data_IF_789255586701
#
_entry.id   IF_789255586701
#
_cell.length_a   1.000
_cell.length_b   1.000
_cell.length_c   1.000
_cell.angle_alpha   90.00
_cell.angle_beta   90.00
_cell.angle_gamma   90.00
#
_symmetry.space_group_name_H-M   'P 1'
#
loop_
_entity.id
_entity.type
_entity.pdbx_description
1 polymer ?
#
# COMPACT_ATOMS: atom_id res chain seq x y z
N UNK A 1 -7.57 -0.35 30.20
CA UNK A 1 -6.49 -0.73 30.45
C UNK A 1 -6.42 -2.47 29.93
N UNK A 2 -7.22 -3.37 30.59
CA UNK A 2 -7.63 -4.84 29.95
C UNK A 2 -7.90 -5.15 28.73
N UNK A 3 -8.34 -4.07 27.94
CA UNK A 3 -8.78 -4.25 26.13
C UNK A 3 -7.76 -3.71 25.65
N UNK A 4 -6.82 -2.74 26.21
CA UNK A 4 -5.44 -2.78 25.39
C UNK A 4 -4.52 -3.63 25.01
N UNK A 5 -4.35 -4.44 26.10
CA UNK A 5 -3.40 -5.82 26.39
C UNK A 5 -3.77 -6.43 25.32
N UNK A 6 -4.91 -6.92 25.32
CA UNK A 6 -6.08 -8.13 24.05
C UNK A 6 -5.27 -8.06 22.50
N UNK A 7 -5.52 -6.54 22.23
CA UNK A 7 -5.24 -5.85 20.67
C UNK A 7 -3.58 -5.82 20.67
N UNK A 8 -3.14 -5.53 21.68
CA UNK A 8 -1.54 -5.71 21.47
C UNK A 8 -0.86 -6.93 20.96
N UNK A 9 -1.40 -7.89 21.97
CA UNK A 9 -1.01 -9.81 21.77
C UNK A 9 -1.94 -9.72 20.27
N UNK A 10 -3.24 -9.04 19.58
CA UNK A 10 -2.98 -9.95 18.24
C UNK A 10 -2.69 -9.12 17.36
N UNK A 11 -1.84 -8.21 17.13
CA UNK A 11 -1.18 -7.54 16.45
C UNK A 11 0.08 -8.52 16.29
N UNK A 12 0.95 -8.28 17.17
CA UNK A 12 2.03 -10.64 17.57
C UNK A 12 2.14 -11.18 16.08
N UNK A 13 0.52 -11.75 16.58
CA UNK A 13 0.00 -12.78 16.29
C UNK A 13 0.14 -12.99 14.99
N UNK A 14 -0.36 -11.46 14.37
CA UNK A 14 -0.56 -11.11 12.90
C UNK A 14 0.62 -11.02 12.38
N UNK A 15 1.76 -10.61 12.95
CA UNK A 15 2.98 -10.51 12.89
C UNK A 15 4.06 -12.08 12.16
N UNK A 16 4.09 -12.36 13.70
CA UNK A 16 4.74 -13.24 13.84
C UNK A 16 4.72 -14.16 12.20
N UNK A 17 3.75 -15.18 12.09
CA UNK A 17 3.21 -16.48 10.80
C UNK A 17 3.88 -15.54 9.86
N UNK A 18 3.98 -14.50 8.94
CA UNK A 18 4.23 -13.54 7.94
C UNK A 18 5.46 -14.01 7.66
N UNK A 19 6.13 -13.23 8.84
CA UNK A 19 7.16 -12.85 8.82
C UNK A 19 8.53 -14.12 8.49
N UNK A 20 7.80 -15.37 9.95
CA UNK A 20 8.12 -16.75 9.77
C UNK A 20 8.29 -17.48 8.38
N UNK A 21 6.87 -17.20 7.51
CA UNK A 21 7.43 -17.36 6.25
C UNK A 21 8.18 -17.07 5.51
N UNK A 22 8.33 -15.67 5.59
CA UNK A 22 9.13 -14.84 4.99
C UNK A 22 10.75 -15.12 5.24
N UNK A 23 11.12 -15.53 6.59
CA UNK A 23 12.63 -15.84 6.69
C UNK A 23 12.28 -17.41 6.43
N UNK A 24 12.19 -18.05 6.48
CA UNK A 24 11.90 -19.79 6.01
C UNK A 24 11.97 -19.64 4.50
N UNK A 25 11.73 -18.78 3.74
CA UNK A 25 11.76 -18.94 2.13
C UNK A 25 12.91 -18.43 2.35
N UNK A 26 13.51 -17.10 2.65
CA UNK A 26 14.75 -16.88 2.42
C UNK A 26 15.95 -17.69 2.98
N UNK A 27 15.55 -18.40 3.83
CA UNK A 27 16.67 -19.39 3.91
C UNK A 27 16.35 -20.58 2.85
N UNK A 28 15.41 -21.16 2.69
CA UNK A 28 14.97 -21.91 1.35
C UNK A 28 15.82 -21.51 0.22
N UNK A 29 15.62 -20.53 -0.11
CA UNK A 29 16.52 -19.71 -1.31
C UNK A 29 17.38 -20.06 -1.47
N UNK A 30 18.67 -19.25 -0.01
CA UNK A 30 19.94 -18.91 0.04
C UNK A 30 19.94 -20.63 0.36
N UNK A 31 19.86 -21.33 0.84
CA UNK A 31 20.00 -23.08 0.46
C UNK A 31 20.07 -23.76 -1.38
N UNK A 32 19.04 -23.42 -1.73
CA UNK A 32 18.55 -23.50 -2.88
C UNK A 32 19.40 -23.00 -4.29
N UNK A 33 20.43 -21.56 -4.24
CA UNK A 33 20.56 -21.20 -4.95
C UNK A 33 22.20 -21.64 -4.23
N UNK A 34 22.88 -22.13 -2.99
CA UNK A 34 24.50 -22.49 -2.68
C UNK A 34 23.96 -23.90 -3.16
N UNK A 35 22.88 -24.68 -3.41
CA UNK A 35 23.06 -26.08 -4.25
C UNK A 35 23.10 -26.30 -5.78
N UNK A 36 23.18 -25.12 -6.54
CA UNK A 36 23.41 -24.96 -7.48
C UNK A 36 23.96 -23.98 -8.06
N UNK A 37 25.00 -23.44 -8.00
CA UNK A 37 26.24 -22.74 -8.38
C UNK A 37 26.37 -22.30 -9.97
N UNK A 38 26.03 -23.95 -10.78
CA UNK A 38 26.14 -23.49 -12.59
C UNK A 38 25.68 -22.38 -12.44
N UNK A 39 24.32 -21.98 -12.20
CA UNK A 39 22.84 -21.31 -12.58
C UNK A 39 23.35 -19.73 -12.54
N UNK A 40 24.70 -19.36 -11.75
CA UNK A 40 24.61 -18.01 -11.51
C UNK A 40 26.18 -17.45 -12.13
N UNK A 41 26.09 -18.31 -13.71
CA UNK A 41 27.02 -17.90 -14.34
C UNK A 41 26.24 -16.57 -15.58
N UNK A 42 25.25 -16.30 -14.98
CA UNK A 42 24.86 -14.37 -15.98
C UNK A 42 24.87 -13.76 -14.74
N UNK A 43 24.61 -13.67 -13.32
CA UNK A 43 24.87 -12.89 -12.38
C UNK A 43 25.85 -12.40 -12.20
N UNK A 44 27.11 -13.08 -11.26
CA UNK A 44 28.42 -13.36 -11.96
C UNK A 44 29.10 -12.29 -12.32
N UNK A 45 28.40 -12.16 -13.98
CA UNK A 45 29.12 -11.41 -14.76
C UNK A 45 28.53 -9.86 -14.90
N UNK A 46 27.41 -9.29 -13.91
CA UNK A 46 27.29 -8.08 -13.72
C UNK A 46 27.33 -7.64 -12.34
N UNK A 47 27.77 -8.36 -11.25
CA UNK A 47 28.58 -8.13 -10.13
C UNK A 47 29.46 -8.64 -9.97
N UNK A 48 30.38 -8.56 -9.62
CA UNK A 48 31.39 -9.26 -9.00
C UNK A 48 31.41 -9.22 -7.39
N UNK A 49 31.58 -10.49 -7.36
CA UNK A 49 31.12 -10.71 -5.74
C UNK A 49 31.31 -12.55 -5.87
N UNK A 50 31.46 -12.80 -4.35
CA UNK A 50 31.24 -14.57 -4.04
C UNK A 50 29.63 -14.73 -4.05
N UNK A 51 29.58 -15.78 -4.47
CA UNK A 51 27.89 -16.42 -4.37
C UNK A 51 27.07 -15.55 -3.02
N UNK A 52 27.59 -15.69 -1.96
CA UNK A 52 27.03 -15.36 -1.08
C UNK A 52 26.81 -14.02 -1.13
N UNK A 53 27.28 -13.29 -1.29
CA UNK A 53 27.53 -11.61 -1.74
C UNK A 53 25.93 -11.37 -2.39
N UNK A 54 26.00 -12.33 -3.55
CA UNK A 54 24.87 -11.67 -4.56
C UNK A 54 23.89 -12.02 -3.75
N UNK A 55 23.38 -12.90 -2.95
CA UNK A 55 21.96 -13.85 -2.59
C UNK A 55 21.66 -12.77 -1.51
N UNK A 56 22.88 -12.43 -0.68
CA UNK A 56 22.39 -10.94 0.79
C UNK A 56 22.38 -9.58 -0.55
N UNK A 57 23.03 -9.76 -1.71
CA UNK A 57 22.28 -8.03 -2.56
C UNK A 57 21.15 -8.40 -3.05
N UNK A 58 20.54 -9.64 -3.21
CA UNK A 58 19.40 -9.59 -4.07
C UNK A 58 18.40 -9.77 -2.59
N UNK A 59 18.33 -10.16 -1.64
CA UNK A 59 17.26 -10.20 -0.61
C UNK A 59 17.19 -9.01 0.12
N UNK A 60 18.51 -8.24 0.54
CA UNK A 60 18.73 -7.14 1.45
C UNK A 60 18.27 -6.27 0.94
N UNK A 61 19.19 -5.72 -0.35
CA UNK A 61 18.72 -4.17 -0.87
C UNK A 61 17.50 -4.13 -1.23
N UNK A 62 16.59 -4.72 -1.78
CA UNK A 62 15.20 -4.88 -1.99
C UNK A 62 14.36 -4.59 -0.84
N UNK A 63 14.60 -5.49 0.24
CA UNK A 63 14.12 -5.26 1.99
C UNK A 63 14.50 -3.83 2.09
N UNK A 64 15.86 -3.11 2.56
CA UNK A 64 16.08 -1.97 3.01
C UNK A 64 15.73 -0.69 1.95
N UNK A 65 15.83 -0.97 0.68
CA UNK A 65 15.07 0.04 -0.26
C UNK A 65 13.34 -0.43 0.13
N UNK A 66 12.64 -1.15 0.50
CA UNK A 66 11.37 -0.91 0.77
C UNK A 66 11.02 -0.19 1.74
N UNK A 67 12.13 -0.67 3.02
CA UNK A 67 11.87 0.28 4.33
C UNK A 67 12.64 2.07 3.85
N UNK A 68 12.89 2.15 2.92
CA UNK A 68 13.67 3.81 2.24
C UNK A 68 12.74 4.76 2.01
N UNK A 69 12.05 3.57 0.91
CA UNK A 69 11.01 4.08 0.16
C UNK A 69 9.78 4.64 1.03
N UNK A 70 9.55 3.80 1.96
CA UNK A 70 8.32 4.56 3.01
C UNK A 70 8.74 6.17 3.08
N UNK A 71 9.65 6.61 3.56
CA UNK A 71 10.34 8.08 3.76
C UNK A 71 10.19 8.64 2.37
N UNK A 72 10.08 8.42 1.34
CA UNK A 72 10.25 8.85 0.13
C UNK A 72 8.92 8.95 -0.30
N UNK A 73 7.74 8.44 -0.30
CA UNK A 73 6.64 8.00 -0.12
C UNK A 73 5.65 9.14 0.36
N UNK A 74 6.07 9.53 1.71
CA UNK A 74 5.70 10.39 2.17
C UNK A 74 6.10 11.70 0.98
N UNK A 75 6.85 12.16 0.78
CA UNK A 75 7.11 13.39 -0.13
C UNK A 75 6.36 13.64 -1.37
N UNK A 76 5.94 12.48 -1.96
CA UNK A 76 5.27 11.94 -2.86
C UNK A 76 3.71 12.26 -2.64
N UNK A 77 3.06 11.99 -0.92
CA UNK A 77 1.79 12.09 -0.76
C UNK A 77 1.21 13.82 -1.37
N UNK A 78 2.01 14.61 -1.34
CA UNK A 78 1.32 15.93 -1.73
C UNK A 78 1.25 15.69 -3.47
N UNK A 79 1.80 14.79 -4.20
CA UNK A 79 1.54 14.94 -5.77
C UNK A 79 0.46 14.40 -6.12
N UNK A 80 0.16 12.69 -5.15
CA UNK A 80 -1.18 12.18 -5.09
C UNK A 80 -2.66 13.09 -4.65
N UNK A 81 -2.38 13.91 -3.59
CA UNK A 81 -3.66 15.06 -3.40
C UNK A 81 -3.55 16.10 -4.56
N UNK A 82 -2.43 16.66 -5.20
CA UNK A 82 -3.10 17.11 -6.09
C UNK A 82 -3.23 16.56 -7.58
N UNK A 83 -2.94 15.28 -7.89
CA UNK A 83 -3.04 14.24 -8.42
C UNK A 83 -4.88 14.50 -8.44
N UNK A 84 -5.05 13.83 -7.66
CA UNK A 84 -6.75 13.54 -7.43
C UNK A 84 -7.44 14.95 -7.16
N UNK A 85 -7.14 16.37 -6.97
CA UNK A 85 -7.95 17.38 -7.40
C UNK A 85 -7.98 17.79 -8.61
N UNK A 86 -6.74 17.64 -9.29
CA UNK A 86 -7.18 17.86 -11.44
C UNK A 86 -8.17 16.57 -11.60
N UNK A 87 -8.18 15.32 -10.86
CA UNK A 87 -8.82 14.31 -11.44
C UNK A 87 -10.53 14.82 -11.04
N UNK A 88 -10.43 15.47 -9.77
CA UNK A 88 -12.21 15.61 -9.54
C UNK A 88 -12.08 17.19 -10.13
N UNK A 89 -11.53 18.41 -10.72
CA UNK A 89 -11.73 19.34 -11.62
C UNK A 89 -11.85 20.35 -10.94
N UNK A 90 -11.28 20.48 -9.97
CA UNK A 90 -11.48 21.61 -8.98
C UNK A 90 -12.67 22.35 -8.66
N UNK A 91 -13.97 21.82 -8.76
CA UNK A 91 -15.07 21.72 -8.06
C UNK A 91 -14.96 20.79 -6.18
N UNK A 92 -13.78 20.76 -5.78
CA UNK A 92 -13.64 20.19 -4.32
C UNK A 92 -12.49 20.11 -4.03
N UNK A 93 -12.02 21.01 -2.59
CA UNK A 93 -11.78 21.19 -1.83
C UNK A 93 -11.12 20.00 -0.58
N UNK A 94 -9.71 20.05 -0.15
CA UNK A 94 -9.70 19.16 0.53
C UNK A 94 -9.59 19.44 2.18
N UNK A 95 -10.24 18.32 2.74
CA UNK A 95 -10.62 19.04 4.28
C UNK A 95 -9.48 17.30 4.91
N UNK A 96 -9.32 17.79 6.27
CA UNK A 96 -8.75 16.80 7.39
C UNK A 96 -9.56 16.45 7.95
N UNK A 97 -10.37 15.11 8.12
CA UNK A 97 -11.01 14.85 9.16
C UNK A 97 -10.45 13.99 10.44
N UNK A 98 -10.75 14.84 11.48
CA UNK A 98 -9.75 14.37 12.77
C UNK A 98 -10.86 13.04 13.13
N UNK A 99 -10.23 11.83 13.02
CA UNK A 99 -10.40 10.32 13.46
C UNK A 99 -9.27 10.16 13.81
N UNK A 100 -8.99 9.31 15.53
CA UNK A 100 -8.33 8.44 16.03
C UNK A 100 -8.81 6.96 14.90
N UNK A 101 -7.62 6.91 14.26
CA UNK A 101 -8.17 5.74 13.64
C UNK A 101 -7.55 4.07 14.80
N UNK A 102 -7.92 3.13 14.77
CA UNK A 102 -7.15 2.11 16.00
C UNK A 102 -6.68 0.76 14.12
N UNK A 103 -5.19 0.68 14.60
CA UNK A 103 -4.87 -0.33 13.43
C UNK A 103 -4.91 -1.93 14.00
N UNK A 104 -5.54 -2.50 13.42
CA UNK A 104 -6.04 -4.09 13.53
C UNK A 104 -4.61 -4.66 12.52
N UNK A 105 -4.36 -5.96 13.48
CA UNK A 105 -3.38 -6.93 12.82
C UNK A 105 -4.18 -7.24 11.55
N UNK A 106 -4.88 -7.45 11.32
CA UNK A 106 -5.72 -7.59 9.85
C UNK A 106 -5.41 -6.79 8.62
N UNK A 107 -5.65 -5.05 8.83
CA UNK A 107 -5.34 -4.43 8.41
C UNK A 107 -3.97 -4.27 7.96
N UNK A 108 -2.58 -4.26 8.70
CA UNK A 108 -1.26 -5.03 8.38
C UNK A 108 -1.38 -5.70 7.32
N UNK A 109 -1.82 -6.93 7.96
CA UNK A 109 -1.75 -8.49 6.93
C UNK A 109 -2.57 -8.02 5.82
N UNK A 110 -3.30 -7.18 5.37
CA UNK A 110 -4.34 -7.20 4.11
C UNK A 110 -3.34 -5.88 3.51
N UNK A 111 -2.95 -4.96 4.28
CA UNK A 111 -2.33 -3.98 3.33
C UNK A 111 -0.61 -4.35 2.65
N UNK A 112 -0.01 -5.22 3.68
CA UNK A 112 0.98 -5.91 2.68
C UNK A 112 0.37 -6.64 2.31
N UNK A 113 -0.79 -7.68 2.44
CA UNK A 113 -0.76 -8.77 0.95
C UNK A 113 -1.05 -7.68 -0.65
N UNK A 114 -1.95 -6.72 -0.23
CA UNK A 114 -2.48 -6.30 -1.52
C UNK A 114 -1.25 -5.82 -1.99
N UNK A 115 0.13 -4.95 -1.13
CA UNK A 115 1.23 -4.48 -1.59
C UNK A 115 2.02 -5.89 -2.41
N UNK A 116 2.03 -6.84 -1.88
CA UNK A 116 2.76 -7.91 -2.25
C UNK A 116 1.80 -8.10 -4.15
N UNK A 117 1.05 -8.54 -3.90
CA UNK A 117 -0.39 -8.71 -5.39
C UNK A 117 0.33 -7.08 -6.41
N UNK A 118 0.26 -6.10 -5.98
CA UNK A 118 0.74 -5.35 -6.43
C UNK A 118 2.17 -5.01 -6.98
N UNK A 119 3.36 -5.76 -6.59
CA UNK A 119 4.87 -5.64 -6.80
C UNK A 119 4.54 -6.87 -8.02
N UNK A 120 4.13 -7.80 -7.75
CA UNK A 120 3.58 -9.43 -8.82
C UNK A 120 3.18 -9.08 -10.24
N UNK A 121 2.04 -8.22 -9.85
CA UNK A 121 1.17 -7.75 -11.04
C UNK A 121 2.03 -7.30 -12.22
N UNK A 122 2.95 -5.71 -11.33
CA UNK A 122 3.69 -5.67 -11.86
C UNK A 122 5.02 -6.05 -12.45
N UNK A 123 5.58 -7.11 -11.89
CA UNK A 123 6.34 -8.09 -12.37
C UNK A 123 5.93 -9.20 -13.32
N UNK A 124 5.00 -9.68 -13.34
CA UNK A 124 4.42 -10.32 -14.68
C UNK A 124 4.01 -9.53 -15.25
N UNK A 125 3.55 -8.57 -15.70
CA UNK A 125 3.29 -7.42 -16.75
C UNK A 125 4.49 -6.85 -17.68
N UNK A 126 5.48 -6.84 -16.47
CA UNK A 126 7.03 -6.31 -17.45
C UNK A 126 7.70 -7.85 -17.62
N UNK A 127 7.67 -8.49 -17.11
CA UNK A 127 8.27 -10.16 -17.48
C UNK A 127 7.49 -10.13 -18.89
N UNK A 128 6.16 -10.08 -19.00
CA UNK A 128 5.53 -10.81 -20.32
C UNK A 128 5.95 -9.39 -21.69
N UNK A 129 5.92 -8.50 -21.10
CA UNK A 129 6.45 -7.33 -22.33
C UNK A 129 7.29 -7.79 -22.83
N UNK A 130 8.31 -7.66 -21.79
CA UNK A 130 9.87 -8.06 -22.21
C UNK A 130 9.88 -9.10 -23.29
N UNK A 131 9.57 -10.16 -22.83
CA UNK A 131 9.29 -11.55 -23.52
C UNK A 131 8.85 -11.62 -25.06
N UNK A 132 8.14 -11.03 -25.08
CA UNK A 132 6.65 -10.11 -26.04
C UNK A 132 7.60 -9.36 -27.16
N UNK A 133 8.95 -8.65 -27.02
CA UNK A 133 9.86 -7.51 -27.02
C UNK A 133 10.97 -8.51 -27.46
N UNK A 134 10.99 -9.46 -27.25
CA UNK A 134 12.39 -10.60 -27.85
C UNK A 134 13.77 -9.82 -27.31
N UNK A 135 13.51 -9.00 -26.13
CA UNK A 135 14.51 -8.62 -25.74
C UNK A 135 15.01 -9.93 -24.20
N UNK A 136 16.55 -10.75 -25.59
CA UNK A 136 17.25 -11.65 -24.90
C UNK A 136 17.70 -10.97 -23.37
N UNK A 137 17.27 -10.49 -22.48
CA UNK A 137 18.23 -10.34 -21.64
C UNK A 137 18.45 -11.72 -20.62
N UNK A 138 17.61 -12.64 -20.89
CA UNK A 138 18.20 -13.93 -20.02
C UNK A 138 17.81 -15.14 -20.61
N UNK A 139 18.65 -15.15 -21.73
CA UNK A 139 18.35 -16.55 -22.62
C UNK A 139 19.11 -17.78 -21.08
N UNK A 140 18.30 -18.54 -21.04
CA UNK A 140 17.81 -19.31 -19.99
C UNK A 140 17.18 -19.42 -18.61
N UNK A 141 16.66 -18.01 -18.09
CA UNK A 141 16.02 -17.99 -17.30
C UNK A 141 14.43 -18.27 -17.36
N UNK A 142 14.23 -19.21 -16.94
CA UNK A 142 12.55 -19.60 -17.17
C UNK A 142 11.85 -18.41 -16.79
N UNK A 143 10.77 -18.10 -17.28
CA UNK A 143 9.98 -17.16 -17.21
C UNK A 143 9.26 -16.70 -15.87
N UNK A 144 8.88 -18.04 -14.84
CA UNK A 144 9.08 -17.80 -13.54
C UNK A 144 9.88 -17.14 -13.04
N UNK A 145 11.03 -17.46 -13.09
CA UNK A 145 12.12 -17.35 -11.73
C UNK A 145 12.59 -15.91 -12.15
N UNK A 146 12.45 -15.37 -13.24
CA UNK A 146 12.61 -14.29 -13.77
C UNK A 146 11.50 -12.94 -13.14
N UNK A 147 10.55 -13.87 -13.42
CA UNK A 147 8.63 -13.03 -12.53
C UNK A 147 9.09 -13.07 -11.08
N UNK A 148 9.66 -13.86 -10.53
CA UNK A 148 9.86 -13.69 -9.20
C UNK A 148 10.68 -12.94 -8.52
N UNK A 149 12.06 -12.69 -9.17
CA UNK A 149 13.32 -12.07 -8.73
C UNK A 149 12.55 -10.50 -9.46
N UNK A 150 12.21 -9.98 -10.06
CA UNK A 150 11.39 -8.56 -10.77
C UNK A 150 10.45 -8.59 -9.53
N UNK A 151 9.42 -9.60 -9.08
CA UNK A 151 8.91 -9.08 -8.06
C UNK A 151 9.59 -8.54 -6.55
N UNK A 152 10.71 -9.04 -6.42
CA UNK A 152 11.39 -8.22 -5.09
C UNK A 152 12.16 -7.11 -5.81
N UNK A 153 12.32 -7.06 -7.07
CA UNK A 153 12.87 -5.70 -7.46
C UNK A 153 11.79 -4.29 -7.36
N UNK A 154 10.51 -5.07 -7.71
CA UNK A 154 9.22 -4.06 -7.66
C UNK A 154 9.15 -3.83 -6.15
N UNK A 155 9.15 -4.37 -5.33
CA UNK A 155 8.25 -4.35 -4.13
C UNK A 155 8.81 -2.78 -3.32
N UNK A 156 10.15 -2.32 -3.29
CA UNK A 156 10.50 -1.00 -3.37
C UNK A 156 9.32 0.02 -3.85
N UNK A 157 8.66 -0.07 -5.15
CA UNK A 157 8.44 0.75 -6.15
C UNK A 157 6.68 -0.02 -5.65
N UNK A 158 6.34 -0.26 -5.41
CA UNK A 158 5.31 -0.85 -5.05
C UNK A 158 4.96 -0.20 -3.17
N UNK A 159 5.81 0.29 -3.03
CA UNK A 159 5.45 1.14 -1.51
C UNK A 159 5.09 2.40 -1.93
N UNK A 160 5.94 2.84 -2.84
CA UNK A 160 6.11 4.43 -3.69
C UNK A 160 4.45 4.42 -3.87
N UNK A 161 3.84 3.56 -4.44
CA UNK A 161 2.44 3.96 -4.93
C UNK A 161 1.06 3.84 -3.99
N UNK A 162 1.17 2.86 -2.74
CA UNK A 162 0.64 2.07 -1.98
C UNK A 162 1.04 2.94 -0.18
N UNK A 163 1.79 3.33 -0.10
CA UNK A 163 2.09 4.17 0.84
C UNK A 163 1.03 5.43 1.40
N UNK A 164 1.66 6.30 -0.47
CA UNK A 164 0.64 7.51 0.13
C UNK A 164 -0.97 7.57 -0.12
N UNK A 165 -1.61 5.95 -0.40
CA UNK A 165 -2.80 5.89 -0.65
C UNK A 165 -2.86 5.85 0.66
N UNK A 166 -2.42 4.76 1.35
CA UNK A 166 -2.77 4.27 2.72
C UNK A 166 -2.65 5.56 3.72
N UNK A 167 -1.24 6.55 3.63
CA UNK A 167 -1.42 7.69 4.28
C UNK A 167 -2.42 8.70 4.28
N UNK A 168 -2.57 9.02 3.14
CA UNK A 168 -4.19 9.72 3.20
C UNK A 168 -5.53 9.37 3.31
N UNK A 169 -5.41 7.87 3.15
CA UNK A 169 -6.72 7.32 3.98
C UNK A 169 -6.89 7.59 5.47
N UNK A 170 -5.34 7.35 6.22
CA UNK A 170 -5.50 7.14 7.73
C UNK A 170 -5.19 8.83 8.18
N UNK A 171 -4.88 9.20 7.38
CA UNK A 171 -5.21 11.11 7.70
C UNK A 171 -6.58 11.49 8.01
N UNK A 172 -7.46 10.80 7.49
CA UNK A 172 -8.70 11.17 6.99
C UNK A 172 -9.24 12.41 6.07
N UNK A 173 -8.01 12.26 5.13
CA UNK A 173 -8.30 13.33 3.90
C UNK A 173 -8.77 13.20 3.22
N UNK A 174 -10.22 13.77 2.99
CA UNK A 174 -11.32 13.63 2.69
C UNK A 174 -11.72 14.74 1.13
N UNK A 175 -12.13 14.51 0.31
CA UNK A 175 -12.76 15.25 -0.89
C UNK A 175 -14.18 15.69 -0.65
N UNK A 176 -14.77 17.20 -0.60
CA UNK A 176 -15.97 18.17 -0.46
C UNK A 176 -16.07 18.56 -1.56
N UNK A 177 -17.33 18.81 -2.16
CA UNK A 177 -17.83 19.73 -3.24
C UNK A 177 -18.05 21.08 -2.56
N UNK A 178 -17.26 21.71 -2.92
CA UNK A 178 -17.16 23.50 -3.10
C UNK A 178 -19.02 24.32 -2.58
N UNK A 179 -19.96 23.68 -3.70
CA UNK A 179 -20.95 23.84 -3.24
C UNK A 179 -21.63 23.85 -1.60
N UNK A 180 -21.14 22.79 -1.22
CA UNK A 180 -21.25 22.34 0.55
C UNK A 180 -21.55 23.00 1.18
N UNK A 181 -19.89 23.59 1.38
CA UNK A 181 -19.34 24.33 1.68
C UNK A 181 -19.97 25.76 2.66
N UNK A 182 -20.16 26.70 1.24
CA UNK A 182 -20.80 27.55 1.43
C UNK A 182 -22.05 27.23 2.41
N UNK A 183 -23.23 26.31 2.29
CA UNK A 183 -24.17 25.95 3.13
C UNK A 183 -23.98 25.56 4.56
N UNK A 184 -22.60 25.12 4.52
CA UNK A 184 -22.23 24.15 5.82
C UNK A 184 -21.71 25.77 7.05
N UNK A 185 -20.81 26.73 6.06
CA UNK A 185 -20.59 27.94 6.88
C UNK A 185 -21.52 28.78 7.29
N UNK A 186 -22.76 28.49 6.63
CA UNK A 186 -23.86 29.60 7.16
C UNK A 186 -24.74 28.78 7.84
N UNK A 187 -24.65 27.55 8.18
CA UNK A 187 -25.25 26.78 9.02
C UNK A 187 -24.79 26.83 10.49
N UNK A 188 -23.11 26.76 10.28
CA UNK A 188 -22.57 27.10 11.68
C UNK A 188 -22.72 28.47 12.51
N UNK A 189 -22.44 29.53 11.57
CA UNK A 189 -22.75 30.41 11.50
C UNK A 189 -24.52 30.93 12.60
N UNK A 190 -25.50 30.75 11.48
CA UNK A 190 -26.83 30.57 12.49
C UNK A 190 -26.76 29.25 13.75
N UNK A 191 -25.91 28.85 14.01
CA UNK A 191 -26.36 28.07 14.90
C UNK A 191 -25.22 29.15 16.47
N UNK A 192 -24.30 29.55 16.13
CA UNK A 192 -23.40 30.43 17.25
C UNK A 192 -24.00 31.82 17.15
N UNK A 193 -24.54 31.91 16.48
CA UNK A 193 -25.91 32.98 16.69
C UNK A 193 -26.80 32.95 17.91
N UNK A 194 -27.48 31.56 17.23
CA UNK A 194 -28.68 31.25 18.05
C UNK A 194 -27.98 31.22 19.91
N UNK A 195 -27.04 30.74 19.99
CA UNK A 195 -26.30 30.16 21.32
C UNK A 195 -26.13 31.85 22.04
N UNK A 196 -25.66 32.44 21.12
CA UNK A 196 -25.28 33.93 21.97
C UNK A 196 -26.69 34.57 22.14
N UNK A 197 -27.76 34.50 21.60
CA UNK A 197 -28.90 35.53 21.27
C UNK A 197 -29.59 34.87 22.18
N UNK A 198 -29.57 33.40 22.86
CA UNK A 198 -30.58 33.09 24.01
C UNK A 198 -32.09 32.58 23.78
N UNK A 199 -32.59 32.82 22.06
CA UNK A 199 -33.85 32.90 21.70
C UNK A 199 -33.91 31.73 20.94
N UNK A 200 -34.86 31.16 22.09
CA UNK A 200 -35.67 29.85 21.88
C UNK A 200 -36.82 29.64 20.59
N UNK A 201 -36.27 29.68 19.49
CA UNK A 201 -36.53 29.96 17.93
C UNK A 201 -36.49 28.14 18.18
N UNK A 202 -37.98 27.16 17.84
CA UNK A 202 -38.28 25.78 17.47
C UNK A 202 -37.80 26.06 15.79
N UNK A 203 -36.46 26.91 15.18
CA UNK A 203 -36.75 26.46 14.17
C UNK A 203 -35.63 24.56 14.17
N UNK A 204 -36.85 23.69 13.84
CA UNK A 204 -36.51 22.47 13.27
C UNK A 204 -34.90 22.97 12.70
N UNK A 205 -34.15 22.27 12.92
CA UNK A 205 -32.55 22.31 12.17
C UNK A 205 -32.86 20.86 11.43
N UNK A 206 -33.61 21.37 10.00
CA UNK A 206 -33.71 20.27 9.02
C UNK A 206 -31.94 19.29 9.14
N UNK A 207 -32.37 18.37 9.61
CA UNK A 207 -30.62 17.99 9.25
C UNK A 207 -30.51 17.66 8.18
N UNK A 208 -29.34 18.48 7.74
CA UNK A 208 -28.77 18.40 6.40
C UNK A 208 -27.99 17.04 6.58
N UNK A 209 -28.78 15.99 6.01
CA UNK A 209 -28.22 14.78 5.62
C UNK A 209 -27.20 14.55 5.04
N UNK A 210 -25.72 14.02 4.92
CA UNK A 210 -24.80 14.97 4.98
C UNK A 210 -24.35 14.83 3.73
N UNK A 211 -23.67 15.74 3.12
CA UNK A 211 -23.36 16.13 2.04
C UNK A 211 -22.60 15.10 0.84
N UNK A 212 -23.58 14.98 -0.07
CA UNK A 212 -23.98 13.28 -0.59
C UNK A 212 -22.70 12.57 -1.24
N UNK A 213 -21.32 13.68 -1.05
CA UNK A 213 -19.66 13.48 -1.71
C UNK A 213 -18.54 13.95 -0.80
N UNK A 214 -18.88 12.82 0.45
CA UNK A 214 -17.43 13.05 0.91
C UNK A 214 -16.89 11.28 0.60
N UNK A 215 -16.08 11.83 0.12
CA UNK A 215 -14.85 10.70 -0.11
C UNK A 215 -13.30 10.61 0.38
N UNK A 216 -13.44 9.99 1.07
CA UNK A 216 -11.92 9.90 1.30
C UNK A 216 -10.42 9.76 0.24
N UNK A 217 -9.65 10.43 0.05
CA UNK A 217 -8.65 10.65 -1.15
C UNK A 217 -8.00 9.23 -1.23
N UNK A 218 -7.66 9.21 -0.03
CA UNK A 218 -6.78 7.57 0.62
C UNK A 218 -7.56 6.10 -0.10
N UNK A 219 -9.13 6.51 0.11
CA UNK A 219 -9.83 5.31 -0.09
C UNK A 219 -10.03 5.31 -1.91
N UNK A 220 -10.42 5.96 -2.31
CA UNK A 220 -10.08 6.37 -4.23
C UNK A 220 -8.67 5.32 -4.17
N UNK A 221 -7.66 6.13 -3.91
CA UNK A 221 -6.42 5.20 -4.57
C UNK A 221 -6.71 4.01 -4.08
N UNK A 222 -6.91 3.47 -2.55
CA UNK A 222 -6.80 2.27 -2.35
C UNK A 222 -7.94 1.41 -3.09
N UNK A 223 -9.37 2.07 -3.47
CA UNK A 223 -9.81 0.99 -4.49
C UNK A 223 -9.18 0.87 -5.71
N UNK A 224 -8.97 2.07 -6.76
CA UNK A 224 -8.22 1.96 -7.53
C UNK A 224 -6.96 1.19 -7.81
N UNK A 225 -6.00 0.82 -6.84
CA UNK A 225 -4.64 -0.20 -6.65
C UNK A 225 -4.72 -1.32 -6.73
N UNK A 226 -6.09 -1.68 -5.26
CA UNK A 226 -6.46 -2.98 -5.04
C UNK A 226 -7.33 -4.13 -6.04
N UNK A 227 -8.41 -3.05 -6.58
CA UNK A 227 -8.47 -3.51 -7.94
C UNK A 227 -7.78 -3.90 -9.27
N UNK A 228 -6.44 -2.98 -9.13
CA UNK A 228 -5.53 -3.27 -10.42
C UNK A 228 -5.12 -4.66 -9.80
N UNK A 229 -4.64 -4.91 -8.53
CA UNK A 229 -3.85 -5.90 -8.05
C UNK A 229 -4.62 -6.92 -8.08
N UNK A 230 -5.81 -6.79 -7.68
CA UNK A 230 -7.03 -8.11 -7.60
C UNK A 230 -7.79 -8.56 -8.75
N UNK A 231 -7.68 -7.75 -10.17
CA UNK A 231 -7.93 -8.41 -11.06
C UNK A 231 -6.92 -8.77 -12.08
N UNK A 232 -6.01 -7.98 -11.88
CA UNK A 232 -4.58 -8.63 -12.71
C UNK A 232 -3.54 -9.29 -12.63
N UNK A 233 -3.73 -9.56 -11.15
CA UNK A 233 -2.82 -10.41 -10.36
C UNK A 233 -3.36 -11.88 -11.26
N UNK A 234 -4.22 -12.31 -11.30
CA UNK A 234 -4.93 -13.67 -11.34
C UNK A 234 -5.32 -14.08 -12.89
N UNK A 235 -5.67 -12.67 -13.82
CA UNK A 235 -5.13 -12.83 -14.89
C UNK A 235 -3.98 -13.08 -15.66
N UNK A 236 -2.62 -12.50 -15.08
CA UNK A 236 -0.99 -12.80 -15.33
C UNK A 236 -0.89 -14.34 -14.61
N UNK A 237 -1.63 -14.44 -13.72
CA UNK A 237 -1.44 -15.62 -13.33
C UNK A 237 -1.53 -16.97 -13.96
N UNK A 238 -2.91 -17.17 -14.90
CA UNK A 238 -3.83 -17.75 -15.90
C UNK A 238 -2.89 -17.74 -16.77
N UNK A 239 -2.76 -16.54 -17.14
CA UNK A 239 -1.88 -16.74 -18.57
C UNK A 239 -0.44 -17.61 -18.08
N UNK A 240 0.16 -17.03 -17.79
CA UNK A 240 1.79 -18.20 -17.58
C UNK A 240 1.62 -19.87 -17.02
N UNK A 241 0.24 -19.60 -16.43
CA UNK A 241 0.14 -21.34 -16.01
C UNK A 241 -0.04 -21.80 -16.95
N UNK A 242 -1.33 -21.49 -18.15
CA UNK A 242 -1.40 -21.87 -19.57
C UNK A 242 -0.64 -21.73 -20.52
N UNK A 243 0.41 -20.92 -20.30
CA UNK A 243 2.02 -20.76 -21.33
C UNK A 243 2.61 -21.76 -20.90
N UNK A 244 2.92 -22.23 -19.52
CA UNK A 244 4.04 -23.10 -18.55
C UNK A 244 3.05 -24.53 -19.16
N UNK A 245 1.81 -24.87 -19.02
CA UNK A 245 1.25 -26.04 -19.26
C UNK A 245 1.13 -26.42 -21.02
N UNK A 246 1.07 -25.56 -21.63
CA UNK A 246 1.24 -25.84 -23.14
C UNK A 246 2.47 -25.87 -23.70
N UNK A 247 3.60 -26.11 -22.75
CA UNK A 247 5.33 -26.06 -23.12
C UNK A 247 5.21 -27.68 -22.56
N UNK A 248 4.66 -28.62 -21.69
CA UNK A 248 4.52 -29.72 -20.96
C UNK A 248 5.70 -29.86 -20.13
N UNK A 249 6.27 -28.55 -19.36
CA UNK A 249 7.15 -27.61 -18.24
C UNK A 249 5.95 -27.75 -17.01
N UNK A 250 5.92 -28.51 -16.17
CA UNK A 250 5.12 -28.37 -15.08
C UNK A 250 6.74 -28.40 -14.14
N UNK A 251 6.94 -27.51 -14.32
CA UNK A 251 8.48 -27.28 -12.83
C UNK A 251 7.94 -27.31 -11.67
N UNK A 252 8.82 -27.19 -10.76
CA UNK A 252 8.74 -27.00 -9.65
C UNK A 252 8.37 -25.47 -9.55
N UNK A 253 8.89 -24.90 -10.41
CA UNK A 253 9.41 -23.26 -10.43
C UNK A 253 7.55 -22.34 -10.32
N UNK A 254 6.66 -22.92 -10.70
CA UNK A 254 5.68 -22.35 -10.94
C UNK A 254 4.87 -22.35 -9.27
N UNK A 255 5.47 -23.19 -8.39
CA UNK A 255 4.90 -23.40 -6.96
C UNK A 255 5.68 -22.15 -5.95
N UNK A 256 6.92 -21.90 -6.75
CA UNK A 256 7.60 -20.57 -6.48
C UNK A 256 6.60 -19.35 -6.62
N UNK A 257 5.80 -19.06 -7.64
CA UNK A 257 5.31 -18.06 -8.10
C UNK A 257 3.97 -17.98 -7.15
N UNK A 258 3.42 -19.20 -7.16
CA UNK A 258 2.62 -19.78 -6.18
C UNK A 258 2.66 -19.26 -4.52
N UNK A 259 3.90 -19.19 -4.31
CA UNK A 259 4.45 -19.42 -2.72
C UNK A 259 4.43 -17.34 -2.93
N UNK A 260 5.01 -16.96 -3.89
CA UNK A 260 5.52 -15.46 -3.81
C UNK A 260 4.63 -14.17 -3.24
N UNK A 261 3.21 -13.94 -3.12
CA UNK A 261 2.40 -13.59 -2.80
C UNK A 261 2.85 -13.47 -0.82
N UNK A 262 3.30 -14.46 -0.43
CA UNK A 262 3.00 -14.85 1.31
C UNK A 262 4.45 -14.20 1.38
N UNK A 263 5.47 -14.85 0.70
CA UNK A 263 6.81 -14.33 1.07
C UNK A 263 7.14 -12.69 1.12
N UNK A 264 6.39 -12.01 -0.26
CA UNK A 264 6.42 -10.49 -0.33
C UNK A 264 5.62 -9.95 1.06
N UNK A 265 4.54 -10.86 1.20
CA UNK A 265 3.65 -10.38 1.95
C UNK A 265 4.46 -9.87 3.44
N UNK A 266 5.30 -11.23 3.43
CA UNK A 266 6.44 -10.65 4.86
C UNK A 266 7.00 -9.93 4.94
N UNK A 267 7.98 -9.56 3.99
CA UNK A 267 8.78 -8.85 3.74
C UNK A 267 8.19 -7.52 3.72
N UNK A 268 6.62 -7.17 3.37
CA UNK A 268 5.95 -5.51 3.27
C UNK A 268 5.94 -5.56 4.62
N UNK A 269 5.94 -6.54 5.94
CA UNK A 269 5.02 -6.83 7.17
C UNK A 269 5.55 -5.40 8.04
N UNK A 270 7.39 -6.16 8.24
CA UNK A 270 8.14 -5.22 8.71
C UNK A 270 8.08 -3.70 8.40
N UNK A 271 8.05 -2.82 7.34
CA UNK A 271 8.08 -1.37 6.53
C UNK A 271 6.33 -1.07 7.21
N UNK A 272 5.41 -2.02 7.15
CA UNK A 272 4.20 -1.60 7.33
C UNK A 272 3.61 -1.22 9.04
N UNK A 273 4.18 -2.21 9.64
CA UNK A 273 4.50 -1.75 11.24
C UNK A 273 5.95 -0.96 11.60
N UNK A 274 6.80 -0.66 11.03
CA UNK A 274 7.63 0.64 11.26
C UNK A 274 6.88 2.21 11.23
N UNK A 275 6.37 2.08 9.87
CA UNK A 275 5.12 2.77 9.58
C UNK A 275 4.51 3.39 10.50
N UNK A 276 3.38 2.12 11.22
CA UNK A 276 2.76 2.45 12.08
C UNK A 276 2.96 2.84 13.27
N UNK A 277 3.94 2.22 13.47
CA UNK A 277 4.81 3.03 14.86
C UNK A 277 5.01 4.66 14.42
N UNK A 278 5.69 4.89 13.54
CA UNK A 278 6.24 6.30 13.47
C UNK A 278 5.15 7.12 12.68
N UNK A 279 4.20 6.75 12.38
CA UNK A 279 2.39 7.42 12.00
C UNK A 279 2.12 8.76 12.49
N UNK A 280 2.14 9.19 14.07
CA UNK A 280 2.05 10.06 14.68
C UNK A 280 2.98 11.22 14.31
N UNK A 281 4.14 10.67 14.07
CA UNK A 281 4.94 11.78 13.53
C UNK A 281 5.01 12.17 12.40
N UNK A 282 5.05 11.59 11.73
CA UNK A 282 4.34 11.89 10.28
C UNK A 282 3.18 12.88 10.20
N UNK A 283 2.37 12.42 10.47
CA UNK A 283 1.05 13.18 10.55
C UNK A 283 1.05 14.72 10.87
N UNK A 284 2.10 15.06 11.85
CA UNK A 284 2.49 15.67 12.84
C UNK A 284 3.13 16.84 11.69
N UNK A 285 4.00 15.90 11.29
CA UNK A 285 5.08 16.89 10.41
C UNK A 285 4.44 17.38 8.94
N UNK A 286 3.82 16.29 8.27
CA UNK A 286 3.19 16.75 6.86
C UNK A 286 2.43 17.65 7.29
N UNK A 287 1.23 17.47 8.18
CA UNK A 287 0.13 18.52 8.94
C UNK A 287 0.42 19.92 9.23
N UNK A 288 1.89 20.13 9.70
CA UNK A 288 2.20 21.01 9.92
C UNK A 288 3.08 22.08 9.18
N UNK A 289 3.26 21.40 8.36
CA UNK A 289 3.85 22.24 7.26
C UNK A 289 3.38 22.83 5.98
N UNK A 290 1.66 22.67 6.00
CA UNK A 290 0.54 22.76 5.43
C UNK A 290 0.05 23.67 5.58
N UNK A 291 0.00 25.50 5.42
CA UNK A 291 -1.23 25.71 5.29
C UNK A 291 -2.82 25.25 4.65
N UNK A 292 -2.74 24.00 5.01
CA UNK A 292 -4.12 23.33 4.66
C UNK A 292 -4.96 23.69 6.21
N UNK A 293 -5.65 24.72 5.72
CA UNK A 293 -6.73 25.50 6.73
C UNK A 293 -7.57 23.82 7.24
N UNK A 294 -6.96 23.31 8.66
CA UNK A 294 -7.92 22.60 8.95
C UNK A 294 -9.22 22.81 9.18
N UNK A 295 -9.83 22.88 8.53
CA UNK A 295 -11.45 22.78 8.85
C UNK A 295 -11.56 21.82 9.53
N UNK A 296 -11.45 21.67 11.19
CA UNK A 296 -11.63 21.32 12.10
C UNK A 296 -13.43 20.60 11.92
N UNK A 297 -14.19 20.05 11.01
CA UNK A 297 -15.22 19.35 10.77
C UNK A 297 -15.27 18.66 12.12
N UNK A 298 -15.41 18.82 13.13
CA UNK A 298 -15.89 18.36 14.72
C UNK A 298 -17.19 18.12 13.89
N UNK A 299 -17.44 16.58 13.75
CA UNK A 299 -18.79 15.71 13.36
C UNK A 299 -18.70 15.08 14.80
N UNK A 300 -19.67 15.84 15.73
CA UNK A 300 -20.19 14.94 16.76
C UNK A 300 -20.68 13.37 16.19
N UNK A 301 -20.00 12.12 16.02
CA UNK A 301 -20.99 11.32 15.90
C UNK A 301 -21.49 11.05 16.79
N UNK A 302 -22.73 10.91 16.55
CA UNK A 302 -23.69 10.50 17.66
C UNK A 302 -23.48 9.17 17.44
N UNK A 303 -22.92 8.62 19.04
CA UNK A 303 -22.77 7.09 18.67
C UNK A 303 -23.68 6.49 18.43
N UNK A 304 -24.19 5.27 17.54
CA UNK A 304 -25.34 4.61 16.97
C UNK A 304 -24.83 3.19 17.94
#
# INVERSE_FOLDING_TARGET
MEKDITKEKSIHSALVFPLLVFLGFVIYITIYLLKQPSQWYGFSKYIPGEEITDVIILDLVPFVATILCIFIAMLVTPVFILFAKVLKGGKYQVAVQNYYKKFTGGEILNRAFFASLFAISLSLFLNNTLYDLSIEFIEGAESAYSAAALSVVFAPIAVIFMFPAWFLEDCGIVFFRKTNYDECQITSMKKDIKESVGAQFDLEVEKMTQPYDITSVGTFYGYLLRGFASITTPIFYIYNFIADIGLNRFEPISIVLMLMPFFLTGMFMLPIWLYLKTYDWLKRHLLSNKKLKLLEVKMSLHER
#
